data_IF_685360115742
#
_entry.id   IF_685360115742
#
_cell.length_a   1.000
_cell.length_b   1.000
_cell.length_c   1.000
_cell.angle_alpha   90.00
_cell.angle_beta   90.00
_cell.angle_gamma   90.00
#
_symmetry.space_group_name_H-M   'P 1'
#
loop_
_entity.id
_entity.type
_entity.pdbx_description
1 polymer ?
#
# COMPACT_ATOMS: atom_id res chain seq x y z
N UNK A 1 9.99 -7.63 11.78
CA UNK A 1 10.43 -9.17 10.62
C UNK A 1 10.89 -8.74 9.43
N UNK A 2 11.61 -9.32 8.79
CA UNK A 2 12.29 -8.94 7.57
C UNK A 2 11.13 -8.82 6.85
N UNK A 3 10.33 -9.95 6.59
CA UNK A 3 9.24 -9.38 5.43
C UNK A 3 8.69 -8.14 5.46
N UNK A 4 8.35 -7.62 6.88
CA UNK A 4 8.12 -6.35 6.55
C UNK A 4 8.67 -4.84 6.33
N UNK A 5 9.82 -4.83 6.58
CA UNK A 5 10.99 -4.46 6.10
C UNK A 5 11.00 -4.14 4.37
N UNK A 6 10.61 -5.39 4.09
CA UNK A 6 10.83 -5.79 2.86
C UNK A 6 9.44 -4.90 2.05
N UNK A 7 8.52 -5.22 2.88
CA UNK A 7 6.96 -4.43 2.57
C UNK A 7 7.48 -2.84 2.59
N UNK A 8 7.97 -2.13 3.42
CA UNK A 8 7.99 -1.01 2.93
C UNK A 8 9.26 -0.30 2.35
N UNK A 9 10.28 -0.88 1.96
CA UNK A 9 11.09 -0.86 0.79
C UNK A 9 10.05 -0.85 -0.63
N UNK A 10 9.31 -1.62 -0.59
CA UNK A 10 7.92 -1.58 -2.14
C UNK A 10 7.71 0.03 -1.77
N UNK A 11 7.50 0.83 -0.92
CA UNK A 11 6.31 1.69 -0.75
C UNK A 11 7.61 2.52 -1.08
N UNK A 12 8.70 2.83 -0.98
CA UNK A 12 9.33 4.06 -1.46
C UNK A 12 9.82 3.90 -3.08
N UNK A 13 9.23 2.79 -3.81
CA UNK A 13 9.65 3.02 -5.34
C UNK A 13 8.61 1.59 -5.69
N UNK A 14 7.23 2.31 -5.64
CA UNK A 14 5.99 1.28 -6.37
C UNK A 14 6.31 0.91 -7.12
N UNK A 15 7.10 1.32 -8.76
CA UNK A 15 7.60 0.85 -9.66
C UNK A 15 8.97 -0.06 -9.85
N UNK A 16 8.53 -1.23 -10.28
CA UNK A 16 10.03 -1.92 -10.44
C UNK A 16 9.97 -2.28 -11.96
N UNK A 17 10.99 -1.72 -12.80
CA UNK A 17 11.27 -2.04 -14.06
C UNK A 17 11.75 -3.61 -14.16
N UNK A 18 11.10 -4.88 -14.67
CA UNK A 18 11.44 -5.91 -14.43
C UNK A 18 12.10 -6.14 -16.37
N UNK A 19 12.95 -7.67 -16.03
CA UNK A 19 13.42 -7.36 -17.62
C UNK A 19 12.85 -8.60 -18.33
N UNK A 20 12.70 -8.95 -19.08
CA UNK A 20 11.94 -10.05 -20.07
C UNK A 20 12.07 -11.51 -19.36
N UNK A 21 13.04 -12.12 -18.87
CA UNK A 21 13.66 -13.23 -17.87
C UNK A 21 12.57 -13.28 -16.80
N UNK A 22 12.10 -12.33 -16.17
CA UNK A 22 11.91 -11.84 -14.75
C UNK A 22 10.10 -11.43 -15.24
N UNK A 23 9.80 -10.98 -16.36
CA UNK A 23 8.43 -10.54 -16.89
C UNK A 23 7.95 -12.27 -17.51
N UNK A 24 8.77 -13.36 -18.18
CA UNK A 24 7.93 -14.65 -18.53
C UNK A 24 8.10 -15.30 -17.35
N UNK A 25 8.68 -15.26 -16.17
CA UNK A 25 8.96 -15.98 -14.98
C UNK A 25 7.43 -15.75 -14.22
N UNK A 26 7.42 -14.27 -14.01
CA UNK A 26 5.92 -13.83 -12.98
C UNK A 26 4.73 -14.48 -13.94
N UNK A 27 4.77 -14.59 -15.36
CA UNK A 27 3.69 -15.16 -16.21
C UNK A 27 3.31 -16.44 -16.12
N UNK A 28 4.45 -17.26 -16.16
CA UNK A 28 4.42 -18.48 -15.68
C UNK A 28 3.95 -19.04 -13.67
N UNK A 29 3.78 -18.49 -13.26
CA UNK A 29 3.50 -18.49 -12.05
C UNK A 29 2.31 -18.00 -12.00
N UNK A 30 1.60 -16.38 -12.94
CA UNK A 30 0.22 -16.51 -12.94
C UNK A 30 -0.66 -17.22 -13.99
N UNK A 31 -0.37 -17.67 -14.74
CA UNK A 31 -0.79 -19.35 -15.51
C UNK A 31 -0.67 -20.71 -14.85
N UNK A 32 0.51 -20.81 -13.56
CA UNK A 32 0.23 -21.62 -13.32
C UNK A 32 -0.75 -21.56 -11.79
N UNK A 33 -0.99 -20.72 -11.34
CA UNK A 33 -2.10 -19.97 -10.39
C UNK A 33 -3.36 -20.24 -10.95
N UNK A 34 -3.27 -19.85 -11.92
CA UNK A 34 -4.75 -19.94 -12.89
C UNK A 34 -5.28 -20.96 -13.19
N UNK A 35 -4.10 -21.88 -13.35
CA UNK A 35 -4.33 -23.66 -13.77
C UNK A 35 -4.92 -24.36 -12.59
N UNK A 36 -4.04 -24.44 -11.55
CA UNK A 36 -4.02 -24.97 -10.44
C UNK A 36 -5.65 -24.61 -9.75
N UNK A 37 -6.00 -23.23 -9.98
CA UNK A 37 -7.10 -22.70 -9.34
C UNK A 37 -8.32 -22.95 -9.88
N UNK A 38 -8.52 -23.54 -11.26
CA UNK A 38 -9.03 -24.37 -11.68
C UNK A 38 -9.58 -25.91 -11.40
N UNK A 39 -8.20 -26.40 -11.07
CA UNK A 39 -8.52 -28.00 -10.67
C UNK A 39 -9.65 -27.86 -9.23
N UNK A 40 -10.02 -29.56 -9.51
CA UNK A 40 -11.29 -29.74 -7.93
C UNK A 40 -10.26 -30.63 -7.50
N UNK A 41 -9.49 -30.61 -6.73
CA UNK A 41 -8.56 -31.40 -5.68
C UNK A 41 -8.41 -31.08 -4.16
N UNK A 42 -8.47 -31.65 -2.75
CA UNK A 42 -7.75 -31.69 -1.91
C UNK A 42 -7.15 -30.60 -1.67
N UNK A 43 -7.42 -29.67 -0.52
CA UNK A 43 -6.02 -28.91 -0.58
C UNK A 43 -5.40 -27.93 -1.36
N UNK A 44 -6.27 -27.21 -2.34
CA UNK A 44 -6.59 -26.71 -4.07
C UNK A 44 -6.10 -24.89 -3.09
N UNK A 45 -6.82 -24.68 -1.98
CA UNK A 45 -6.45 -23.15 -1.19
C UNK A 45 -5.11 -23.42 -1.05
N UNK A 46 -4.48 -24.15 -0.04
CA UNK A 46 -3.50 -24.37 0.32
C UNK A 46 -2.38 -24.23 -0.69
N UNK A 47 -2.37 -25.04 -1.97
CA UNK A 47 -1.45 -25.53 -2.70
C UNK A 47 -1.78 -23.61 -3.75
N UNK A 48 -2.69 -22.75 -3.68
CA UNK A 48 -2.66 -21.84 -4.32
C UNK A 48 -1.92 -21.14 -3.27
N UNK A 49 -2.22 -20.56 -2.20
CA UNK A 49 -1.92 -19.62 -1.14
C UNK A 49 0.15 -19.89 -0.83
N UNK A 50 0.16 -21.44 -1.72
CA UNK A 50 1.78 -21.16 -1.57
C UNK A 50 2.28 -21.29 -2.99
N UNK A 51 1.65 -21.15 -3.94
CA UNK A 51 2.23 -20.48 -5.28
C UNK A 51 2.29 -19.06 -4.88
N UNK A 52 1.48 -18.06 -4.52
CA UNK A 52 1.38 -16.62 -4.19
C UNK A 52 2.20 -16.27 -3.19
N UNK A 53 2.65 -16.99 -2.31
CA UNK A 53 3.87 -17.11 -1.18
C UNK A 53 4.74 -16.75 -2.01
N UNK A 54 5.35 -17.58 -2.69
CA UNK A 54 6.40 -17.95 -3.64
C UNK A 54 6.77 -17.20 -4.54
N UNK A 55 5.79 -16.33 -5.45
CA UNK A 55 6.02 -15.30 -5.94
C UNK A 55 6.22 -14.15 -5.55
N UNK A 56 5.64 -13.75 -4.19
CA UNK A 56 6.18 -12.15 -3.40
C UNK A 56 7.54 -12.66 -3.23
N UNK A 57 8.08 -14.21 -2.62
CA UNK A 57 9.38 -14.12 -2.08
C UNK A 57 10.09 -14.06 -3.41
N UNK A 58 9.93 -14.74 -4.33
CA UNK A 58 10.38 -14.19 -5.71
C UNK A 58 10.54 -12.85 -6.17
N UNK A 59 9.15 -12.00 -6.07
CA UNK A 59 9.95 -10.37 -6.52
C UNK A 59 10.15 -9.91 -5.53
N UNK A 60 9.83 -10.10 -3.93
CA UNK A 60 11.19 -9.62 -3.10
C UNK A 60 12.73 -9.91 -3.07
N UNK A 61 12.82 -10.80 -3.56
CA UNK A 61 14.34 -11.32 -4.17
C UNK A 61 14.61 -10.33 -5.03
N UNK A 62 14.11 -10.43 -6.31
CA UNK A 62 14.75 -9.02 -7.61
C UNK A 62 14.43 -8.04 -7.34
N UNK A 63 14.18 -7.60 -5.83
CA UNK A 63 13.93 -6.14 -4.98
C UNK A 63 14.87 -5.55 -4.92
N UNK A 64 15.32 -6.71 -3.57
CA UNK A 64 16.57 -6.76 -2.70
C UNK A 64 17.67 -6.32 -3.60
N UNK A 65 18.09 -7.03 -4.99
CA UNK A 65 19.20 -7.11 -5.62
C UNK A 65 19.31 -5.38 -6.35
N UNK A 66 18.10 -5.23 -6.91
CA UNK A 66 18.32 -3.78 -7.43
C UNK A 66 18.59 -2.64 -6.28
N UNK A 67 18.06 -3.02 -5.22
CA UNK A 67 18.06 -1.66 -3.89
C UNK A 67 19.58 -1.71 -3.78
N UNK A 68 20.43 -3.01 -3.80
CA UNK A 68 21.55 -3.19 -3.39
C UNK A 68 22.26 -2.20 -4.36
N UNK A 69 22.00 -2.76 -5.91
CA UNK A 69 22.83 -2.40 -7.10
C UNK A 69 22.49 -0.53 -6.82
N UNK A 70 21.23 0.30 -6.69
CA UNK A 70 21.33 1.34 -6.64
C UNK A 70 22.08 2.38 -5.26
N UNK A 71 21.82 1.63 -4.65
CA UNK A 71 23.17 2.19 -3.46
C UNK A 71 24.39 2.32 -4.13
N UNK A 72 25.09 1.33 -4.87
CA UNK A 72 26.32 1.53 -5.77
C UNK A 72 26.49 2.96 -6.35
N UNK A 73 25.69 3.21 -6.63
CA UNK A 73 25.45 4.90 -7.82
C UNK A 73 25.30 5.95 -7.27
N UNK A 74 25.43 5.99 -5.99
CA UNK A 74 25.80 7.91 -5.42
C UNK A 74 24.03 8.22 -5.34
N UNK A 75 23.22 7.61 -4.31
CA UNK A 75 22.27 8.16 -4.03
C UNK A 75 22.57 8.94 -2.84
N UNK A 76 21.76 10.19 -2.32
CA UNK A 76 22.16 11.03 -0.98
C UNK A 76 21.71 9.65 0.20
N UNK A 77 22.40 9.80 0.99
CA UNK A 77 22.04 8.65 2.36
C UNK A 77 21.77 9.21 3.33
N UNK A 78 20.05 9.47 2.33
CA UNK A 78 19.05 9.80 2.91
C UNK A 78 19.29 8.28 4.94
N UNK A 79 19.21 9.60 5.92
CA UNK A 79 19.85 9.42 7.30
C UNK A 79 18.60 8.14 7.42
N UNK A 80 19.63 6.68 8.62
CA UNK A 80 18.82 5.86 8.66
C UNK A 80 17.40 5.88 9.76
N UNK A 81 17.80 7.27 10.56
CA UNK A 81 16.87 7.89 11.70
C UNK A 81 15.74 8.23 10.54
N UNK A 82 15.54 9.01 9.67
CA UNK A 82 14.99 9.36 8.10
C UNK A 82 13.52 8.67 7.92
N UNK A 83 14.33 7.51 7.68
CA UNK A 83 13.57 6.21 6.92
C UNK A 83 12.88 5.72 8.67
N UNK A 84 13.54 5.45 9.59
CA UNK A 84 12.50 4.69 10.88
C UNK A 84 11.26 5.74 11.06
N UNK A 85 12.01 7.19 10.96
CA UNK A 85 10.37 7.90 10.95
C UNK A 85 9.23 7.64 9.94
N UNK A 86 9.85 7.46 9.26
CA UNK A 86 8.70 7.31 7.66
C UNK A 86 7.88 5.49 8.09
N UNK A 87 8.79 4.64 8.13
CA UNK A 87 8.32 3.72 8.85
C UNK A 87 7.24 4.05 10.00
N UNK A 88 7.74 4.33 10.96
CA UNK A 88 6.27 4.58 12.34
C UNK A 88 5.25 4.86 11.80
N UNK A 89 5.92 6.40 10.52
CA UNK A 89 4.39 7.19 10.29
C UNK A 89 3.70 6.10 9.48
N UNK A 90 3.99 5.17 8.67
CA UNK A 90 3.09 4.34 7.78
C UNK A 90 2.70 3.16 8.84
N UNK A 91 2.99 2.82 9.83
CA UNK A 91 2.55 2.26 11.18
C UNK A 91 1.55 2.91 11.48
N UNK A 92 1.84 4.09 12.04
CA UNK A 92 0.09 4.79 12.63
C UNK A 92 -0.56 5.70 11.14
N UNK A 93 -0.38 5.56 10.33
CA UNK A 93 -1.30 5.25 9.13
C UNK A 93 -2.28 4.05 9.14
N UNK A 94 -1.87 3.15 9.00
CA UNK A 94 -2.47 1.77 8.79
C UNK A 94 -3.08 1.97 10.22
N UNK A 95 -2.96 2.10 11.78
CA UNK A 95 -3.53 1.79 12.37
C UNK A 95 -5.03 2.99 12.88
N UNK A 96 -4.54 3.82 12.11
CA UNK A 96 -5.55 5.34 12.27
C UNK A 96 -5.94 6.02 11.34
N UNK A 97 -5.66 5.24 10.33
CA UNK A 97 -6.36 6.00 8.77
C UNK A 97 -7.83 5.93 8.52
N UNK A 98 -8.65 5.19 9.60
CA UNK A 98 -10.01 5.19 9.02
C UNK A 98 -10.74 6.14 10.07
N UNK A 99 -9.86 6.95 11.44
CA UNK A 99 -10.47 7.93 11.96
C UNK A 99 -9.45 9.27 11.90
N UNK A 100 -8.19 8.87 11.69
CA UNK A 100 -7.45 10.32 11.76
C UNK A 100 -7.06 10.38 10.52
N UNK A 101 -6.80 12.49 9.92
CA UNK A 101 -6.81 12.38 8.85
C UNK A 101 -5.78 13.92 8.84
N UNK A 102 -5.41 14.23 10.42
CA UNK A 102 -4.46 14.98 10.65
C UNK A 102 -3.55 14.96 10.64
N UNK A 103 -2.27 15.55 10.00
CA UNK A 103 -0.74 15.43 10.07
C UNK A 103 -0.43 15.97 11.45
N UNK A 104 -1.52 16.65 12.04
CA UNK A 104 -0.45 16.64 13.59
C UNK A 104 -1.15 15.78 14.88
N UNK A 105 -2.51 15.14 14.59
CA UNK A 105 -1.95 13.52 15.11
C UNK A 105 -1.05 12.92 15.11
N UNK A 106 -0.16 12.97 14.07
CA UNK A 106 0.88 11.24 13.65
C UNK A 106 1.85 12.03 14.06
N UNK A 107 2.12 13.50 13.99
CA UNK A 107 3.05 14.72 14.24
C UNK A 107 3.46 14.37 15.87
N UNK A 108 2.44 14.26 16.76
CA UNK A 108 2.45 14.49 17.84
C UNK A 108 2.74 12.96 18.30
N UNK A 109 2.02 12.13 17.69
CA UNK A 109 2.43 10.61 18.06
C UNK A 109 4.17 10.34 18.23
N UNK A 110 4.68 10.82 17.25
CA UNK A 110 6.03 10.47 16.88
C UNK A 110 6.78 11.54 17.08
N UNK A 111 6.41 12.65 17.81
CA UNK A 111 7.37 13.72 19.04
C UNK A 111 8.01 14.75 17.99
N UNK A 112 6.83 14.85 16.74
CA UNK A 112 7.80 15.79 15.73
C UNK A 112 6.57 17.07 15.73
N UNK A 113 7.51 17.94 14.89
CA UNK A 113 5.98 18.98 14.56
C UNK A 113 5.77 18.88 12.68
N UNK A 114 4.47 19.19 12.91
CA UNK A 114 3.59 18.86 11.42
C UNK A 114 4.52 19.30 10.49
N UNK A 115 5.51 20.10 10.39
CA UNK A 115 5.84 21.01 9.58
C UNK A 115 7.47 19.93 8.90
N UNK A 116 8.11 19.60 10.19
CA UNK A 116 9.08 18.64 9.97
C UNK A 116 8.70 17.62 9.78
N UNK A 117 8.27 16.95 10.11
CA UNK A 117 7.23 15.45 9.37
C UNK A 117 6.65 15.38 7.95
N UNK A 118 6.19 16.40 7.39
CA UNK A 118 5.47 16.79 6.54
C UNK A 118 6.99 16.72 5.47
N UNK A 119 7.98 17.48 5.82
CA UNK A 119 9.15 18.31 5.45
C UNK A 119 9.84 16.30 4.94
N UNK A 120 9.99 15.53 5.91
CA UNK A 120 10.87 14.77 6.25
C UNK A 120 10.14 13.62 5.21
N UNK A 121 9.01 13.28 5.63
CA UNK A 121 8.30 12.18 4.84
C UNK A 121 8.59 12.49 3.38
N UNK A 122 7.85 13.66 2.82
CA UNK A 122 8.27 13.97 1.23
C UNK A 122 9.74 13.46 0.61
N UNK A 123 10.55 14.39 1.59
CA UNK A 123 12.13 13.94 1.06
C UNK A 123 12.60 12.74 0.55
N UNK A 124 12.35 11.49 1.60
CA UNK A 124 12.40 10.07 2.06
C UNK A 124 11.80 9.42 0.84
N UNK A 125 10.37 9.61 0.57
CA UNK A 125 9.25 8.95 -0.17
C UNK A 125 9.06 9.53 -1.17
N UNK A 126 9.38 10.91 -1.19
CA UNK A 126 9.19 11.63 -2.76
C UNK A 126 7.52 12.06 -2.97
N UNK A 127 6.67 11.48 -2.13
CA UNK A 127 5.15 11.91 -1.65
C UNK A 127 5.15 12.49 -0.43
N UNK A 128 4.12 13.47 -0.17
CA UNK A 128 3.24 14.16 0.80
C UNK A 128 2.74 12.94 1.55
N UNK A 129 2.80 13.19 3.11
CA UNK A 129 2.11 12.75 4.05
C UNK A 129 1.05 12.50 4.07
N UNK A 130 0.18 13.81 3.47
CA UNK A 130 -1.41 13.22 2.93
C UNK A 130 -1.64 12.55 2.26
N UNK A 131 -0.83 12.25 0.98
CA UNK A 131 -1.03 11.30 0.05
C UNK A 131 -0.90 9.92 0.59
N UNK A 132 0.12 10.01 1.34
CA UNK A 132 0.20 8.70 2.03
C UNK A 132 -1.21 8.48 2.97
N UNK A 133 -1.73 8.91 3.44
CA UNK A 133 -2.68 9.02 4.42
C UNK A 133 -3.88 8.68 3.91
N UNK A 134 -4.52 9.75 2.52
CA UNK A 134 -5.12 9.55 1.60
C UNK A 134 -5.01 8.02 0.74
N UNK A 135 -4.03 7.65 0.27
CA UNK A 135 -3.96 6.01 -0.14
C UNK A 135 -4.36 5.26 0.91
N UNK A 136 -4.33 4.99 2.19
CA UNK A 136 -4.45 3.95 2.70
C UNK A 136 -6.27 4.02 2.95
N UNK A 137 -6.56 5.21 3.26
CA UNK A 137 -8.05 5.80 3.10
C UNK A 137 -9.23 5.32 2.02
N UNK A 138 -8.64 5.51 0.72
CA UNK A 138 -9.05 5.36 -0.46
C UNK A 138 -9.20 3.57 -0.38
N UNK A 139 -7.56 2.94 -0.13
CA UNK A 139 -7.54 1.04 0.04
C UNK A 139 -8.44 0.77 0.68
N UNK A 140 -8.77 1.36 1.91
CA UNK A 140 -9.82 1.02 2.53
C UNK A 140 -11.45 1.41 2.27
N UNK A 141 -11.76 2.47 1.64
CA UNK A 141 -12.24 2.62 1.09
C UNK A 141 -13.21 1.63 0.34
N UNK A 142 -12.29 1.01 -0.92
CA UNK A 142 -12.51 0.34 -1.70
C UNK A 142 -12.52 -1.22 -1.39
N UNK A 143 -11.96 -1.54 -0.21
CA UNK A 143 -12.32 -3.04 0.17
C UNK A 143 -13.74 -2.94 0.76
N UNK A 144 -14.19 -2.02 1.55
CA UNK A 144 -15.58 -1.44 2.54
C UNK A 144 -16.60 -1.85 1.28
N UNK A 145 -16.45 -1.33 -0.09
CA UNK A 145 -17.13 -1.24 -1.02
C UNK A 145 -17.34 -2.53 -2.03
N UNK A 146 -16.41 -3.34 -1.73
CA UNK A 146 -16.21 -4.41 -2.77
C UNK A 146 -16.57 -5.28 -1.97
N UNK A 147 -15.75 -5.69 -0.99
CA UNK A 147 -16.31 -6.69 -0.11
C UNK A 147 -17.06 -7.27 1.74
N UNK A 148 -17.65 -5.97 1.73
CA UNK A 148 -19.08 -5.60 2.58
C UNK A 148 -20.44 -5.28 2.22
N UNK A 149 -21.01 -6.47 3.11
CA UNK A 149 -22.37 -5.33 2.70
C UNK A 149 -23.12 -3.83 3.19
N UNK A 150 -21.91 -3.35 3.43
CA UNK A 150 -22.14 -2.15 4.43
C UNK A 150 -23.10 -0.75 3.44
N UNK A 151 -23.88 -0.52 3.61
CA UNK A 151 -24.42 0.68 2.87
C UNK A 151 -23.38 1.55 2.66
N UNK A 152 -23.00 2.61 1.71
CA UNK A 152 -22.55 3.32 1.32
C UNK A 152 -22.72 4.80 2.96
N UNK A 153 -23.59 5.16 3.51
CA UNK A 153 -24.09 5.67 4.08
C UNK A 153 -22.91 5.53 5.67
N UNK A 154 -23.08 4.11 5.97
CA UNK A 154 -22.45 3.18 6.88
C UNK A 154 -21.01 3.56 6.71
N UNK A 155 -20.65 3.13 5.18
CA UNK A 155 -18.71 3.34 5.21
C UNK A 155 -18.55 4.83 5.41
N UNK A 156 -19.30 5.92 5.08
CA UNK A 156 -19.07 7.33 5.08
C UNK A 156 -18.84 7.34 6.86
N UNK A 157 -19.52 6.53 7.13
CA UNK A 157 -19.47 6.97 9.32
C UNK A 157 -18.10 6.15 9.56
N UNK A 158 -17.81 4.81 9.11
CA UNK A 158 -16.65 3.90 9.37
C UNK A 158 -15.63 4.93 8.89
N UNK A 159 -15.60 5.77 7.95
CA UNK A 159 -14.27 5.93 7.50
C UNK A 159 -13.91 7.46 8.18
N UNK A 160 -15.05 7.97 8.74
CA UNK A 160 -15.30 9.07 9.65
C UNK A 160 -14.78 10.46 8.85
N UNK A 161 -15.94 10.42 7.97
CA UNK A 161 -16.31 11.26 6.69
C UNK A 161 -17.53 12.28 7.71
N UNK A 162 -17.03 13.67 7.84
CA UNK A 162 -18.45 14.47 7.98
C UNK A 162 -19.64 14.14 7.11
N UNK A 163 -19.21 14.11 5.95
CA UNK A 163 -21.17 13.46 5.51
C UNK A 163 -20.60 13.01 3.99
N UNK A 164 -21.65 12.50 3.46
CA UNK A 164 -21.73 11.66 2.14
C UNK A 164 -21.22 12.30 1.22
N UNK A 165 -21.71 13.80 0.72
CA UNK A 165 -21.21 14.29 -0.24
C UNK A 165 -19.30 14.36 -0.06
N UNK A 166 -18.55 14.73 0.91
CA UNK A 166 -17.08 14.79 0.96
C UNK A 166 -16.73 14.11 0.67
N UNK A 167 -17.45 12.22 1.00
CA UNK A 167 -16.94 11.00 1.18
C UNK A 167 -17.10 11.28 -0.63
N UNK A 168 -18.04 11.22 -1.42
CA UNK A 168 -18.28 10.85 -2.56
C UNK A 168 -17.11 11.75 -3.43
N UNK A 169 -17.08 13.32 -3.17
CA UNK A 169 -15.93 14.06 -3.80
C UNK A 169 -14.64 13.53 -3.66
N UNK A 170 -13.77 12.79 -2.70
CA UNK A 170 -12.71 12.80 -2.34
C UNK A 170 -12.79 11.50 -2.94
N UNK A 171 -13.66 10.28 -3.08
CA UNK A 171 -13.67 8.75 -3.80
C UNK A 171 -13.35 9.58 -5.09
N UNK A 172 -14.14 10.08 -5.90
CA UNK A 172 -14.52 10.41 -7.02
C UNK A 172 -12.72 10.79 -7.65
N UNK A 173 -12.55 12.19 -6.65
CA UNK A 173 -11.63 12.60 -7.32
C UNK A 173 -9.86 11.52 -7.46
N UNK A 174 -9.66 10.86 -6.22
CA UNK A 174 -8.60 9.75 -5.55
C UNK A 174 -9.18 8.80 -7.32
N UNK A 175 -9.92 8.04 -7.28
CA UNK A 175 -10.56 7.01 -8.32
C UNK A 175 -11.13 7.45 -9.52
N UNK A 176 -11.38 8.17 -9.86
CA UNK A 176 -12.29 8.90 -11.10
C UNK A 176 -13.60 8.64 -11.03
N UNK A 177 -13.65 7.45 -10.40
CA UNK A 177 -15.65 7.22 -10.00
C UNK A 177 -16.01 7.43 -8.61
N UNK A 178 -17.52 7.62 -9.12
CA UNK A 178 -18.45 7.31 -7.97
C UNK A 178 -18.61 6.24 -6.87
N UNK A 179 -18.14 6.36 -5.44
CA UNK A 179 -18.74 4.93 -4.57
C UNK A 179 -19.23 4.07 -5.36
N UNK A 180 -20.41 4.36 -5.46
CA UNK A 180 -22.11 3.86 -6.04
C UNK A 180 -21.44 2.83 -7.29
N UNK A 181 -20.52 3.65 -8.38
CA UNK A 181 -20.28 3.19 -9.68
C UNK A 181 -19.32 2.47 -9.03
N UNK A 182 -18.13 2.28 -8.54
CA UNK A 182 -17.27 1.65 -8.05
C UNK A 182 -17.65 -0.40 -7.58
N UNK A 183 -18.46 0.32 -6.53
CA UNK A 183 -19.75 -0.76 -6.09
C UNK A 183 -19.75 -1.85 -7.09
N UNK A 184 -20.61 -1.83 -8.06
CA UNK A 184 -21.57 -2.02 -9.23
C UNK A 184 -20.14 -3.03 -10.19
N UNK A 185 -18.76 -2.63 -10.06
CA UNK A 185 -17.98 -3.27 -10.63
C UNK A 185 -18.13 -4.57 -9.99
#
# INVERSE_FOLDING_TARGET
SKLYNESLRLLESPCVVINENERELCRKYFDLIQEVSKMRMPNMRESVAALISSIFYLMGAMWTDRLTAAKKNGGEEVSTRSKIVLEDFLLLVRDYHTKERSLSFYADKLYLTPKYLSKLIKSVSGKSAHEWIDSFVILEAKNLLKYSDMSIKSIVYELNFPNQTTFYRFFKTKTGMTPSEYRKM
#
